data_IF_719204811107
#
_entry.id   IF_719204811107
#
_cell.length_a   1.000
_cell.length_b   1.000
_cell.length_c   1.000
_cell.angle_alpha   90.00
_cell.angle_beta   90.00
_cell.angle_gamma   90.00
#
_symmetry.space_group_name_H-M   'P 1'
#
loop_
_entity.id
_entity.type
_entity.pdbx_description
1 polymer ?
#
# COMPACT_ATOMS: atom_id res chain seq x y z
N UNK A 1 -5.30 1.73 17.15
CA UNK A 1 -4.65 2.49 16.31
C UNK A 1 -3.79 2.18 15.40
N UNK A 2 -3.69 1.66 14.16
CA UNK A 2 -3.18 1.45 12.76
C UNK A 2 -2.44 2.73 12.92
N UNK A 3 -0.82 2.33 13.55
CA UNK A 3 -0.04 3.18 13.28
C UNK A 3 0.41 3.16 11.78
N UNK A 4 1.52 3.75 10.98
CA UNK A 4 1.93 4.22 10.02
C UNK A 4 3.06 3.63 9.30
N UNK A 5 2.83 2.47 8.70
CA UNK A 5 3.70 1.69 8.11
C UNK A 5 5.40 2.04 8.84
N UNK A 6 6.54 1.72 8.99
CA UNK A 6 7.83 2.38 9.44
C UNK A 6 8.42 2.90 8.64
N UNK A 7 8.20 2.24 7.05
CA UNK A 7 9.15 2.63 5.90
C UNK A 7 8.33 4.05 5.35
N UNK A 8 7.10 4.19 5.75
CA UNK A 8 6.36 5.23 5.05
C UNK A 8 5.80 6.16 5.95
N UNK A 9 5.94 7.44 4.76
CA UNK A 9 4.89 8.64 5.77
C UNK A 9 3.40 8.27 5.49
N UNK A 10 2.80 8.98 6.75
CA UNK A 10 1.47 9.00 6.56
C UNK A 10 1.11 10.19 7.11
N UNK A 11 0.32 11.27 6.29
CA UNK A 11 0.12 12.68 6.55
C UNK A 11 -1.46 13.03 5.67
N UNK A 12 -2.35 13.44 6.22
CA UNK A 12 -4.06 13.76 6.22
C UNK A 12 -4.73 12.54 5.15
N UNK A 13 -4.91 11.44 5.13
CA UNK A 13 -5.31 10.09 4.80
C UNK A 13 -4.35 9.30 3.68
N UNK A 14 -2.82 10.18 2.92
CA UNK A 14 -2.15 9.37 2.32
C UNK A 14 -1.02 8.90 2.97
N UNK A 15 -0.90 7.47 2.35
CA UNK A 15 0.29 6.86 2.98
C UNK A 15 0.99 6.25 1.48
N UNK A 16 2.21 7.46 2.11
CA UNK A 16 3.20 7.54 1.36
C UNK A 16 4.57 6.21 1.49
N UNK A 17 4.68 5.59 0.51
CA UNK A 17 5.45 4.44 0.58
C UNK A 17 6.70 4.18 -0.49
N UNK A 18 6.81 5.35 -1.42
CA UNK A 18 7.54 5.35 -2.65
C UNK A 18 9.17 5.27 -2.51
N UNK A 19 9.52 3.88 -3.44
CA UNK A 19 10.68 3.87 -3.72
C UNK A 19 11.75 3.64 -2.04
N UNK A 20 10.60 2.52 -1.51
CA UNK A 20 11.29 1.71 -0.46
C UNK A 20 11.88 0.16 0.16
N UNK A 21 12.20 -0.36 -1.55
CA UNK A 21 12.07 -1.27 -1.57
C UNK A 21 11.21 -2.58 -1.67
N UNK A 22 10.14 -1.89 -1.39
CA UNK A 22 9.47 -3.13 -0.48
C UNK A 22 8.46 -3.98 -2.00
N UNK A 23 8.85 -5.22 -1.38
CA UNK A 23 8.86 -6.44 -2.15
C UNK A 23 7.27 -7.10 -1.99
N UNK A 24 6.42 -6.41 -0.61
CA UNK A 24 5.37 -7.19 -0.30
C UNK A 24 4.30 -5.11 0.18
N UNK A 25 3.18 -5.64 -0.10
CA UNK A 25 2.16 -4.40 0.44
C UNK A 25 2.12 -4.95 1.68
N UNK A 26 2.56 -3.44 2.90
CA UNK A 26 2.61 -3.01 4.25
C UNK A 26 1.29 -3.55 4.77
N UNK A 27 1.05 -4.46 5.98
CA UNK A 27 0.03 -5.03 6.86
C UNK A 27 -0.83 -3.83 7.41
N UNK A 28 0.21 -3.06 8.15
CA UNK A 28 -0.50 -1.88 8.90
C UNK A 28 -0.38 -0.64 8.26
N UNK A 29 -1.41 -0.57 6.85
CA UNK A 29 -1.90 0.68 6.71
C UNK A 29 -3.26 1.42 7.96
N UNK A 30 -3.39 2.51 8.18
CA UNK A 30 -4.30 2.54 8.66
C UNK A 30 -4.93 2.94 8.02
N UNK A 31 -6.76 2.42 8.76
CA UNK A 31 -8.23 2.73 8.16
C UNK A 31 -8.83 4.02 7.84
N UNK A 32 -7.96 4.80 8.24
CA UNK A 32 -8.30 6.40 7.64
C UNK A 32 -7.45 6.45 5.91
N UNK A 33 -6.87 5.94 5.81
CA UNK A 33 -6.04 6.26 4.55
C UNK A 33 -7.00 5.60 3.35
N UNK A 34 -6.95 7.26 2.73
CA UNK A 34 -7.54 7.54 1.36
C UNK A 34 -7.08 7.03 0.16
N UNK A 35 -5.51 7.26 0.20
CA UNK A 35 -4.89 7.18 -0.75
C UNK A 35 -3.24 6.42 -0.67
N UNK A 36 -3.29 5.47 -1.06
CA UNK A 36 -1.78 4.69 -1.01
C UNK A 36 -0.89 4.58 -2.07
N UNK A 37 0.30 5.21 -1.74
CA UNK A 37 1.55 5.42 -2.86
C UNK A 37 2.75 4.04 -2.64
N UNK A 38 2.59 3.38 -3.00
CA UNK A 38 3.26 1.72 -3.45
C UNK A 38 4.38 1.98 -4.65
N UNK A 39 4.19 2.98 -5.74
CA UNK A 39 5.22 3.11 -6.72
C UNK A 39 6.53 3.17 -6.73
N UNK A 40 7.44 2.68 -7.64
CA UNK A 40 9.13 2.46 -7.35
C UNK A 40 8.85 1.42 -6.56
N UNK A 41 8.45 0.44 -6.54
CA UNK A 41 8.75 -0.64 -5.64
C UNK A 41 9.38 -2.15 -6.31
N UNK A 42 9.37 -3.24 -5.49
CA UNK A 42 9.64 -4.40 -6.16
C UNK A 42 8.92 -5.48 -5.91
N UNK A 43 6.92 -4.94 -5.87
CA UNK A 43 6.09 -5.59 -5.41
C UNK A 43 5.59 -6.85 -6.73
N UNK A 44 5.73 -8.17 -6.03
CA UNK A 44 5.43 -8.80 -7.17
C UNK A 44 3.93 -9.61 -7.25
N UNK A 45 3.46 -9.22 -6.18
CA UNK A 45 2.23 -9.98 -5.92
C UNK A 45 0.95 -8.80 -5.53
N UNK A 46 -0.17 -9.38 -5.50
CA UNK A 46 -0.83 -9.00 -4.78
C UNK A 46 -2.34 -9.57 -4.28
N UNK A 47 -1.97 -9.81 -2.51
CA UNK A 47 -2.82 -11.21 -1.79
C UNK A 47 -4.37 -10.76 -2.32
N UNK A 48 -5.01 -11.81 -1.84
CA UNK A 48 -6.72 -11.54 -1.69
C UNK A 48 -6.79 -10.54 -0.11
N UNK A 49 -7.72 -9.86 -0.08
CA UNK A 49 -7.74 -8.87 0.80
C UNK A 49 -7.09 -7.70 1.14
N UNK A 50 -5.82 -7.95 0.44
CA UNK A 50 -5.09 -7.02 0.47
C UNK A 50 -4.93 -5.37 0.72
N UNK A 51 -6.44 -4.77 0.52
CA UNK A 51 -7.02 -3.60 0.52
C UNK A 51 -8.53 -3.61 1.61
N UNK A 52 -8.96 -4.74 1.91
CA UNK A 52 -10.19 -4.92 1.56
C UNK A 52 -11.11 -4.57 3.05
N UNK A 53 -10.34 -4.14 4.23
CA UNK A 53 -10.30 -3.65 5.53
C UNK A 53 -10.55 -1.69 5.27
N UNK A 54 -9.75 -1.16 4.28
CA UNK A 54 -9.58 0.14 4.02
C UNK A 54 -10.39 0.73 3.61
N UNK A 55 -11.67 0.67 4.49
CA UNK A 55 -12.89 1.62 4.01
C UNK A 55 -13.11 2.92 3.41
N UNK A 56 -11.91 3.38 4.01
CA UNK A 56 -12.04 4.92 3.04
C UNK A 56 -11.14 5.43 2.18
N UNK A 57 -10.45 3.96 1.27
CA UNK A 57 -9.69 4.08 0.52
C UNK A 57 -10.30 4.03 -0.63
N UNK A 58 -9.92 4.92 -1.76
CA UNK A 58 -10.46 5.91 -2.97
C UNK A 58 -8.97 5.16 -4.33
N UNK A 59 -7.73 5.40 -3.83
CA UNK A 59 -6.41 5.31 -4.70
C UNK A 59 -5.72 4.61 -3.99
N UNK A 60 -5.39 3.41 -5.07
CA UNK A 60 -4.21 3.19 -5.08
C UNK A 60 -3.02 2.88 -5.90
N UNK A 61 -1.60 3.65 -5.69
CA UNK A 61 -0.63 3.59 -6.68
C UNK A 61 0.20 2.27 -6.97
N UNK A 62 0.33 1.71 -7.59
CA UNK A 62 1.01 0.70 -8.03
C UNK A 62 2.18 0.13 -8.88
N UNK A 63 2.51 1.78 -9.84
CA UNK A 63 3.21 1.98 -10.85
C UNK A 63 4.67 1.38 -10.76
N UNK A 64 5.16 1.25 -11.53
CA UNK A 64 6.74 0.62 -11.62
C UNK A 64 7.26 -0.22 -10.59
N UNK A 65 6.27 -1.39 -10.51
CA UNK A 65 6.43 -2.52 -9.63
C UNK A 65 6.64 -3.78 -10.78
N UNK A 66 6.95 -5.24 -10.09
CA UNK A 66 7.15 -6.01 -10.80
C UNK A 66 5.67 -7.28 -10.46
N UNK A 67 4.58 -6.42 -10.73
CA UNK A 67 3.68 -7.52 -10.11
C UNK A 67 3.12 -8.61 -11.28
N UNK A 68 3.62 -9.71 -11.02
CA UNK A 68 3.26 -10.80 -11.85
C UNK A 68 2.04 -11.60 -11.43
N UNK A 69 1.48 -11.60 -9.90
CA UNK A 69 0.00 -12.20 -9.90
C UNK A 69 -0.48 -10.87 -8.92
N UNK A 70 -2.17 -11.40 -9.31
CA UNK A 70 -2.80 -10.76 -8.21
C UNK A 70 -4.02 -12.36 -7.89
N UNK A 71 -4.25 -11.91 -6.58
CA UNK A 71 -4.85 -13.12 -5.99
C UNK A 71 -6.45 -12.83 -6.52
N UNK A 72 -7.50 -13.66 -6.33
CA UNK A 72 -8.56 -13.20 -6.61
C UNK A 72 -9.76 -12.94 -5.61
#
# INVERSE_FOLDING_TARGET
ENLCPRQCRCVDGVVDCRDKGLTLIPENIPESAIEIRLEENHITQIPSRAFADLASLKRIDLGNNQISYIAP
#
